data_IF_634325048948
#
_entry.id   IF_634325048948
#
_cell.length_a   1.000
_cell.length_b   1.000
_cell.length_c   1.000
_cell.angle_alpha   90.00
_cell.angle_beta   90.00
_cell.angle_gamma   90.00
#
_symmetry.space_group_name_H-M   'P 1'
#
loop_
_entity.id
_entity.type
_entity.pdbx_description
1 polymer ?
#
# COMPACT_ATOMS: atom_id res chain seq x y z
N UNK A 1 24.44 -7.49 32.33
CA UNK A 1 25.02 -8.24 31.15
C UNK A 1 25.89 -9.17 31.79
N UNK A 2 24.84 -10.45 32.57
CA UNK A 2 25.67 -11.90 33.19
C UNK A 2 24.58 -12.66 33.00
N UNK A 3 24.26 -13.64 31.74
CA UNK A 3 23.42 -14.41 32.24
C UNK A 3 23.75 -15.25 30.71
N UNK A 4 24.31 -15.68 30.08
CA UNK A 4 24.62 -16.61 28.65
C UNK A 4 24.02 -18.28 29.01
N UNK A 5 23.22 -18.24 29.05
CA UNK A 5 22.15 -19.41 30.09
C UNK A 5 20.71 -19.18 29.63
N UNK A 6 20.77 -20.01 28.80
CA UNK A 6 18.85 -19.76 28.61
C UNK A 6 18.05 -18.93 28.67
N UNK A 7 17.47 -18.16 27.51
CA UNK A 7 16.34 -17.26 27.40
C UNK A 7 16.92 -15.93 27.29
N UNK A 8 17.79 -15.95 26.70
CA UNK A 8 17.99 -14.15 27.12
C UNK A 8 17.49 -13.87 25.60
N UNK A 9 16.46 -13.07 25.91
CA UNK A 9 15.84 -12.41 24.49
C UNK A 9 16.25 -10.56 24.46
N UNK A 10 17.49 -9.90 25.30
CA UNK A 10 18.18 -8.88 25.46
C UNK A 10 19.67 -9.18 24.89
N UNK A 11 20.17 -10.13 24.67
CA UNK A 11 21.57 -10.48 24.11
C UNK A 11 21.23 -10.59 22.49
N UNK A 12 20.55 -9.86 21.59
CA UNK A 12 20.56 -9.53 20.29
C UNK A 12 20.83 -8.36 19.28
N UNK A 13 21.54 -7.22 20.32
CA UNK A 13 22.16 -5.88 19.99
C UNK A 13 23.98 -6.10 20.01
N UNK A 14 24.08 -7.28 20.43
CA UNK A 14 25.77 -6.76 20.32
C UNK A 14 26.85 -7.76 18.98
N UNK A 15 26.10 -8.91 19.59
CA UNK A 15 27.10 -9.86 18.67
C UNK A 15 27.02 -9.42 17.29
N UNK A 16 25.84 -9.70 17.31
CA UNK A 16 25.06 -9.76 15.71
C UNK A 16 25.27 -8.28 15.10
N UNK A 17 25.28 -6.63 15.37
CA UNK A 17 25.49 -5.86 15.12
C UNK A 17 27.05 -5.49 14.91
N UNK A 18 28.09 -6.37 15.68
CA UNK A 18 29.73 -6.23 15.59
C UNK A 18 29.91 -7.18 14.70
N UNK A 19 29.63 -8.30 13.92
CA UNK A 19 29.54 -9.20 12.70
C UNK A 19 29.00 -8.59 11.54
N UNK A 20 28.00 -7.82 11.61
CA UNK A 20 27.87 -6.73 10.64
C UNK A 20 29.10 -5.78 10.21
N UNK A 21 29.30 -5.07 11.30
CA UNK A 21 30.64 -3.60 11.50
C UNK A 21 31.99 -4.32 10.80
N UNK A 22 32.32 -5.42 11.43
CA UNK A 22 33.57 -6.01 11.11
C UNK A 22 33.43 -7.13 10.01
N UNK A 23 32.50 -7.87 9.48
CA UNK A 23 32.79 -8.89 8.17
C UNK A 23 31.95 -8.71 7.27
N UNK A 24 31.15 -7.93 7.23
CA UNK A 24 29.97 -7.92 6.02
C UNK A 24 30.53 -6.41 5.58
N UNK A 25 31.14 -5.13 6.49
CA UNK A 25 31.12 -4.13 5.44
C UNK A 25 30.31 -3.44 4.87
N UNK A 26 28.91 -3.46 5.01
CA UNK A 26 27.67 -3.87 4.21
C UNK A 26 27.44 -2.06 4.10
N UNK A 27 27.29 -1.81 3.03
CA UNK A 27 26.56 -0.36 2.24
C UNK A 27 24.80 -0.34 3.21
N UNK A 28 24.60 -1.71 3.29
CA UNK A 28 23.26 -2.14 3.43
C UNK A 28 23.05 -2.25 5.11
N UNK A 29 23.31 -1.46 5.94
CA UNK A 29 23.22 -1.96 7.20
C UNK A 29 20.77 -1.74 7.27
N UNK A 30 20.63 -3.10 7.68
CA UNK A 30 19.33 -2.75 8.01
C UNK A 30 18.34 -1.69 8.92
N UNK A 31 19.20 -1.07 9.46
CA UNK A 31 18.90 -0.05 10.46
C UNK A 31 20.29 1.01 10.65
N UNK A 32 19.85 1.89 9.78
CA UNK A 32 20.48 3.38 9.85
C UNK A 32 19.76 4.29 10.80
N UNK A 33 21.02 4.52 11.61
CA UNK A 33 19.98 5.69 12.44
C UNK A 33 21.25 6.92 12.30
N UNK A 34 20.27 8.14 11.97
CA UNK A 34 21.02 9.63 11.71
C UNK A 34 20.70 10.31 12.69
N UNK A 35 21.99 11.01 13.45
CA UNK A 35 21.48 11.73 14.66
C UNK A 35 21.96 13.59 14.46
N UNK A 36 21.26 14.11 14.49
CA UNK A 36 21.16 15.65 14.39
C UNK A 36 21.18 16.52 14.83
N UNK A 37 22.52 17.04 14.98
CA UNK A 37 22.62 18.16 15.95
C UNK A 37 21.59 19.52 15.63
N UNK A 38 21.21 19.86 17.07
CA UNK A 38 20.09 21.28 17.25
C UNK A 38 20.87 22.18 17.62
N UNK A 39 20.78 23.52 17.62
CA UNK A 39 21.49 24.06 18.44
C UNK A 39 20.75 24.48 19.52
N UNK A 40 21.01 25.16 20.78
CA UNK A 40 20.32 25.16 21.97
C UNK A 40 19.77 26.40 22.23
N UNK A 41 18.31 26.72 21.37
CA UNK A 41 17.63 28.02 21.16
C UNK A 41 16.44 27.53 21.26
N UNK A 42 15.66 28.35 21.57
CA UNK A 42 13.88 28.09 21.59
C UNK A 42 13.47 28.14 19.77
N UNK A 43 14.04 29.36 19.24
CA UNK A 43 13.34 29.27 17.87
C UNK A 43 14.28 27.94 17.21
N UNK A 44 15.11 27.46 17.66
CA UNK A 44 15.98 26.03 16.67
C UNK A 44 15.48 24.93 17.09
N UNK A 45 14.62 24.64 18.35
CA UNK A 45 14.22 23.59 18.72
C UNK A 45 12.07 23.28 17.62
N UNK A 46 11.90 24.56 17.72
CA UNK A 46 10.79 24.82 16.75
C UNK A 46 11.10 24.66 15.29
N UNK A 47 12.00 25.08 15.18
CA UNK A 47 12.49 24.78 13.25
C UNK A 47 12.43 23.15 13.53
N UNK A 48 13.04 22.53 14.32
CA UNK A 48 13.39 21.42 14.10
C UNK A 48 12.84 20.13 14.64
N UNK A 49 11.91 20.81 15.11
CA UNK A 49 9.72 19.92 15.27
C UNK A 49 9.36 19.78 13.94
N UNK A 50 9.59 21.07 13.04
CA UNK A 50 9.15 21.25 11.88
C UNK A 50 9.95 20.51 10.50
N UNK A 51 10.93 20.40 10.87
CA UNK A 51 12.06 19.38 10.57
C UNK A 51 12.00 18.23 10.26
N UNK A 52 11.18 17.45 11.57
CA UNK A 52 11.67 16.32 12.05
C UNK A 52 9.67 16.05 11.26
N UNK A 53 9.07 17.08 11.60
CA UNK A 53 7.53 16.28 10.58
C UNK A 53 7.92 16.50 8.79
N UNK A 54 8.80 17.12 8.27
CA UNK A 54 8.81 17.17 7.22
C UNK A 54 9.49 15.39 6.73
N UNK A 55 11.08 15.30 7.57
CA UNK A 55 11.40 14.15 7.53
C UNK A 55 11.00 12.46 7.24
N UNK A 56 9.73 12.67 8.34
CA UNK A 56 9.39 11.67 8.96
C UNK A 56 8.03 11.68 7.65
N UNK A 57 8.46 10.11 7.16
CA UNK A 57 7.33 8.99 5.70
C UNK A 57 6.07 9.24 6.58
N UNK A 58 5.05 9.73 6.04
CA UNK A 58 4.07 9.47 6.66
C UNK A 58 3.60 8.06 5.43
N UNK A 59 2.49 7.09 6.09
CA UNK A 59 1.84 6.43 4.98
C UNK A 59 0.73 7.10 5.22
N UNK A 60 -0.09 6.50 3.68
CA UNK A 60 -1.87 6.93 3.47
C UNK A 60 -2.51 6.34 4.97
N UNK A 61 -2.12 4.79 4.79
CA UNK A 61 -2.97 4.28 5.97
C UNK A 61 -2.83 4.77 7.56
N UNK A 62 -2.11 5.69 7.84
CA UNK A 62 -1.80 6.46 8.87
C UNK A 62 -2.44 7.30 8.98
N UNK A 63 -3.03 8.28 7.88
CA UNK A 63 -3.61 9.29 7.73
C UNK A 63 -4.43 9.33 7.68
N UNK A 64 -5.49 8.28 7.30
CA UNK A 64 -7.17 8.16 6.82
C UNK A 64 -7.67 7.45 8.48
N UNK A 65 -8.22 7.89 9.03
CA UNK A 65 -9.14 7.61 10.54
C UNK A 65 -10.46 6.17 9.48
N UNK A 66 -11.09 6.62 8.43
CA UNK A 66 -12.28 5.43 8.07
C UNK A 66 -12.19 5.44 6.69
N UNK A 67 -12.54 4.66 5.98
CA UNK A 67 -12.98 4.58 4.25
C UNK A 67 -14.14 3.86 4.21
N UNK A 68 -15.04 4.57 3.43
CA UNK A 68 -16.35 4.04 2.78
C UNK A 68 -16.43 3.73 1.71
N UNK A 69 -17.18 2.90 0.99
CA UNK A 69 -17.80 2.42 -0.26
C UNK A 69 -18.61 1.62 -0.36
N UNK A 70 -19.41 2.62 -1.34
CA UNK A 70 -20.48 2.64 -1.84
C UNK A 70 -20.91 2.04 -3.16
N UNK A 71 -21.00 0.80 -3.25
CA UNK A 71 -21.34 0.27 -4.48
C UNK A 71 -23.22 1.02 -5.08
N UNK A 72 -22.94 0.88 -6.60
CA UNK A 72 -24.43 0.90 -6.97
C UNK A 72 -24.26 0.18 -8.41
N UNK A 73 -25.35 -0.62 -8.39
CA UNK A 73 -25.90 -1.64 -9.74
C UNK A 73 -26.64 -1.16 -10.36
N UNK A 74 -26.53 -0.47 -11.45
CA UNK A 74 -27.56 -0.01 -12.78
C UNK A 74 -27.79 -0.90 -13.80
N UNK A 75 -28.48 -1.74 -13.75
CA UNK A 75 -29.09 -2.61 -15.04
C UNK A 75 -30.11 -2.13 -16.19
N UNK A 76 -29.69 -1.18 -16.95
CA UNK A 76 -30.42 -1.19 -18.07
C UNK A 76 -30.58 -2.14 -19.14
N UNK A 77 -31.12 -2.47 -19.95
CA UNK A 77 -31.71 -3.48 -21.03
C UNK A 77 -30.56 -4.07 -21.97
N UNK A 78 -29.83 -2.91 -21.75
CA UNK A 78 -28.26 -2.69 -22.57
C UNK A 78 -27.37 -2.46 -22.26
N UNK A 79 -27.42 -1.36 -20.98
CA UNK A 79 -26.08 -1.14 -20.14
C UNK A 79 -26.10 -1.28 -18.84
N UNK A 80 -24.91 -1.98 -18.46
CA UNK A 80 -24.60 -2.39 -17.24
C UNK A 80 -23.81 -1.80 -16.79
N UNK A 81 -24.35 -0.90 -15.78
CA UNK A 81 -23.03 0.06 -14.92
C UNK A 81 -23.00 0.36 -13.19
N UNK A 82 -21.70 -0.11 -12.98
CA UNK A 82 -21.31 -0.29 -11.90
C UNK A 82 -20.98 1.33 -11.32
N UNK A 83 -21.48 1.78 -10.06
CA UNK A 83 -21.25 3.11 -9.67
C UNK A 83 -20.38 3.17 -8.27
N UNK A 84 -19.12 3.49 -7.80
CA UNK A 84 -18.72 3.14 -7.24
C UNK A 84 -18.51 4.70 -6.48
N UNK A 85 -19.31 4.92 -5.19
CA UNK A 85 -18.56 6.25 -4.23
C UNK A 85 -17.87 5.74 -3.38
N UNK A 86 -17.04 6.42 -2.96
CA UNK A 86 -15.57 6.05 -2.28
C UNK A 86 -15.57 7.66 -1.25
N UNK A 87 -15.77 7.25 0.06
CA UNK A 87 -15.58 8.76 1.01
C UNK A 87 -14.51 8.33 2.07
N UNK A 88 -13.11 8.78 2.12
CA UNK A 88 -12.23 9.39 2.61
C UNK A 88 -12.25 9.99 3.80
N UNK A 89 -11.95 9.65 5.25
CA UNK A 89 -12.31 10.21 6.24
C UNK A 89 -10.48 10.58 6.80
N UNK A 90 -10.32 11.62 6.34
CA UNK A 90 -8.98 12.42 6.99
C UNK A 90 -8.99 12.07 8.77
N UNK A 91 -7.59 11.74 9.73
CA UNK A 91 -7.87 12.07 10.54
C UNK A 91 -7.18 13.52 11.03
N UNK A 92 -8.07 14.06 12.18
CA UNK A 92 -8.28 15.75 12.95
C UNK A 92 -6.83 15.78 14.07
N UNK A 93 -6.18 14.64 14.05
CA UNK A 93 -4.52 15.33 14.63
C UNK A 93 -3.92 15.84 13.75
N UNK A 94 -3.87 15.56 12.53
CA UNK A 94 -3.02 16.31 11.68
C UNK A 94 -3.66 17.78 11.40
N UNK A 95 -3.41 18.69 11.67
CA UNK A 95 -3.38 19.93 11.83
C UNK A 95 -4.28 20.74 10.44
N UNK A 96 -4.81 21.82 10.16
CA UNK A 96 -5.36 22.01 8.59
C UNK A 96 -4.23 22.34 7.52
N UNK A 97 -2.89 23.02 8.08
CA UNK A 97 -2.14 22.75 7.11
C UNK A 97 -1.55 21.81 6.31
N UNK A 98 -1.24 21.01 7.22
CA UNK A 98 -0.74 19.61 6.98
C UNK A 98 -1.49 18.66 6.53
N UNK A 99 -3.02 18.74 6.96
CA UNK A 99 -3.92 18.32 6.29
C UNK A 99 -3.89 18.84 4.53
N UNK A 100 -3.99 19.75 4.49
CA UNK A 100 -3.88 20.30 2.87
C UNK A 100 -3.00 20.03 2.05
N UNK A 101 -1.44 19.57 2.89
CA UNK A 101 -0.52 19.14 2.30
C UNK A 101 -0.75 17.47 1.75
N UNK A 102 -1.32 16.66 2.77
CA UNK A 102 -1.73 15.60 2.19
C UNK A 102 -2.76 15.88 1.43
N UNK A 103 -3.66 16.53 1.45
CA UNK A 103 -4.84 16.22 0.26
C UNK A 103 -4.08 16.59 -1.09
N UNK A 104 -3.89 17.52 -1.43
CA UNK A 104 -2.96 17.80 -2.40
C UNK A 104 -2.28 16.57 -2.93
N UNK A 105 -1.43 16.00 -2.09
CA UNK A 105 -0.80 14.56 -2.30
C UNK A 105 -1.48 13.41 -2.53
N UNK A 106 -2.49 13.57 -1.72
CA UNK A 106 -3.63 12.15 -2.75
C UNK A 106 -4.32 12.64 -3.54
N UNK A 107 -4.45 13.90 -4.31
CA UNK A 107 -4.76 14.01 -5.67
C UNK A 107 -3.95 13.65 -6.18
N UNK A 108 -2.59 14.29 -5.91
CA UNK A 108 -1.64 14.21 -7.13
C UNK A 108 -1.25 12.57 -7.27
N UNK A 109 -1.05 12.35 -6.26
CA UNK A 109 -0.41 10.71 -6.49
C UNK A 109 -1.09 9.49 -6.04
N UNK A 110 -2.30 9.82 -5.02
CA UNK A 110 -2.78 8.49 -4.74
C UNK A 110 -3.88 8.23 -5.84
N UNK A 111 -4.76 9.09 -6.33
CA UNK A 111 -5.72 9.01 -7.24
C UNK A 111 -5.24 8.32 -8.74
N UNK A 112 -4.29 8.97 -9.43
CA UNK A 112 -4.07 7.95 -10.57
C UNK A 112 -3.31 6.81 -9.93
N UNK A 113 -2.71 6.48 -9.12
CA UNK A 113 -2.38 5.28 -8.53
C UNK A 113 -3.86 4.20 -8.95
N UNK A 114 -4.51 5.11 -7.76
CA UNK A 114 -6.08 3.30 -7.46
C UNK A 114 -6.59 3.50 -9.01
N UNK A 115 -7.05 4.43 -9.81
CA UNK A 115 -7.08 4.47 -10.87
C UNK A 115 -6.37 3.62 -12.18
N UNK A 116 -4.69 3.83 -12.03
CA UNK A 116 -4.29 2.98 -12.95
C UNK A 116 -4.56 1.21 -12.52
N UNK A 117 -4.47 1.17 -10.80
CA UNK A 117 -4.86 0.07 -10.16
C UNK A 117 -6.05 -0.83 -10.55
N UNK A 118 -7.31 0.13 -10.15
CA UNK A 118 -8.35 -0.37 -10.83
C UNK A 118 -8.86 -0.52 -12.37
N UNK A 119 -8.01 0.01 -13.36
CA UNK A 119 -7.92 -0.08 -14.53
C UNK A 119 -7.12 -1.42 -15.04
N UNK A 120 -6.08 -1.98 -14.45
CA UNK A 120 -5.30 -3.22 -14.32
C UNK A 120 -6.24 -4.49 -13.93
N UNK A 121 -6.65 -4.07 -12.85
CA UNK A 121 -7.97 -5.19 -12.18
C UNK A 121 -8.79 -5.14 -13.41
N UNK A 122 -9.59 -4.72 -13.76
CA UNK A 122 -10.30 -4.72 -14.74
C UNK A 122 -10.37 -5.45 -15.95
N UNK A 123 -8.95 -5.32 -16.42
CA UNK A 123 -8.24 -6.07 -18.11
C UNK A 123 -8.76 -7.05 -17.21
N UNK A 124 -7.90 -7.34 -16.39
CA UNK A 124 -7.49 -9.02 -15.97
C UNK A 124 -8.49 -9.76 -15.40
N UNK A 125 -10.06 -9.37 -15.00
CA UNK A 125 -10.82 -9.85 -14.73
C UNK A 125 -11.76 -9.96 -16.68
N UNK A 126 -12.10 -8.51 -17.38
CA UNK A 126 -11.84 -9.10 -18.60
C UNK A 126 -11.55 -9.94 -19.43
N UNK A 127 -10.32 -10.40 -19.44
CA UNK A 127 -9.22 -11.59 -19.96
C UNK A 127 -9.69 -12.94 -19.08
N UNK A 128 -9.95 -13.02 -17.79
CA UNK A 128 -10.49 -13.87 -17.29
C UNK A 128 -11.50 -14.74 -17.14
N UNK A 129 -12.55 -13.62 -17.76
CA UNK A 129 -14.00 -13.90 -18.09
C UNK A 129 -14.49 -14.23 -19.98
N UNK A 130 -13.78 -13.79 -20.57
CA UNK A 130 -12.91 -13.92 -21.93
C UNK A 130 -12.45 -15.54 -21.94
N UNK A 131 -10.99 -16.06 -21.10
CA UNK A 131 -11.16 -17.49 -21.20
C UNK A 131 -12.11 -18.23 -20.66
N UNK A 132 -12.66 -18.12 -19.72
CA UNK A 132 -14.12 -18.43 -19.16
C UNK A 132 -15.25 -18.90 -20.24
N UNK A 133 -15.13 -17.90 -20.97
CA UNK A 133 -16.51 -18.15 -22.03
C UNK A 133 -15.94 -18.62 -23.32
N UNK A 134 -14.68 -18.92 -23.47
CA UNK A 134 -13.80 -19.74 -24.86
C UNK A 134 -13.94 -20.99 -24.41
N UNK A 135 -13.78 -21.10 -23.12
CA UNK A 135 -13.81 -22.90 -22.72
C UNK A 135 -14.83 -23.58 -22.94
N UNK A 136 -15.79 -22.48 -22.21
CA UNK A 136 -17.53 -23.00 -22.77
C UNK A 136 -17.63 -23.49 -24.03
N UNK A 137 -16.93 -22.60 -25.25
CA UNK A 137 -17.38 -22.69 -26.19
C UNK A 137 -16.64 -24.05 -26.78
N UNK A 138 -15.80 -24.16 -26.86
CA UNK A 138 -14.38 -25.61 -26.97
C UNK A 138 -15.54 -26.71 -26.36
N UNK A 139 -15.84 -26.56 -25.19
CA UNK A 139 -16.67 -28.08 -24.53
C UNK A 139 -18.10 -27.91 -25.49
N UNK A 140 -18.73 -27.13 -25.86
CA UNK A 140 -19.43 -26.86 -26.74
C UNK A 140 -19.32 -27.62 -28.12
N UNK A 141 -18.52 -27.77 -28.94
CA UNK A 141 -17.91 -28.32 -30.52
C UNK A 141 -17.63 -29.35 -30.50
N UNK A 142 -17.55 -30.19 -29.44
CA UNK A 142 -17.03 -31.93 -29.81
C UNK A 142 -18.70 -32.60 -28.57
N UNK A 143 -19.53 -32.97 -30.05
CA UNK A 143 -20.84 -33.67 -29.11
C UNK A 143 -21.83 -34.26 -30.56
N UNK A 144 -21.32 -33.15 -31.67
CA UNK A 144 -22.52 -33.56 -33.27
C UNK A 144 -21.72 -34.01 -34.09
N UNK A 145 -21.19 -35.25 -34.05
CA UNK A 145 -21.03 -36.14 -34.76
C UNK A 145 -20.81 -37.47 -34.98
N UNK A 146 -21.64 -38.18 -34.19
CA UNK A 146 -21.83 -39.22 -34.27
C UNK A 146 -23.06 -40.26 -33.78
N UNK A 147 -24.33 -39.47 -34.49
CA UNK A 147 -25.17 -40.96 -35.03
C UNK A 147 -25.74 -41.53 -36.46
N UNK A 148 -24.94 -42.41 -37.20
CA UNK A 148 -25.26 -43.31 -37.62
C UNK A 148 -27.13 -43.55 -37.66
N UNK A 149 -27.66 -43.35 -39.10
CA UNK A 149 -28.64 -44.02 -38.94
C UNK A 149 -28.77 -44.92 -40.49
N UNK A 150 -29.17 -46.19 -41.01
CA UNK A 150 -29.03 -46.77 -42.05
C UNK A 150 -27.48 -47.14 -42.42
#
# INVERSE_FOLDING_TARGET
FHFGGRGEINVTLGVPRLRKLLIVASINVKTTTIQVPILRSSSALCKAKRLQRRWSRLLFSQVLKNLNIHEKLSLKLNDHKHTYKIEFYFDEKYGEKQLNEIICSFETYFIPRLCRSINKKRKELTTSALLRSAHIRDKITINDLNDKDE
#
